data_IF_442789016801
#
_entry.id   IF_442789016801
#
_cell.length_a   1.000
_cell.length_b   1.000
_cell.length_c   1.000
_cell.angle_alpha   90.00
_cell.angle_beta   90.00
_cell.angle_gamma   90.00
#
_symmetry.space_group_name_H-M   'P 1'
#
loop_
_entity.id
_entity.type
_entity.pdbx_description
1 polymer ?
#
# COMPACT_ATOMS: atom_id res chain seq x y z
N UNK A 1 -27.90 -15.04 -6.50
CA UNK A 1 -27.57 -14.38 -7.45
C UNK A 1 -26.65 -13.28 -7.00
N UNK A 2 -27.41 -12.61 -6.53
CA UNK A 2 -26.29 -11.21 -5.66
C UNK A 2 -25.49 -11.63 -4.63
N UNK A 3 -25.93 -12.81 -3.85
CA UNK A 3 -25.30 -12.99 -2.70
C UNK A 3 -24.05 -13.72 -3.03
N UNK A 4 -23.78 -14.09 -4.14
CA UNK A 4 -22.58 -14.72 -4.84
C UNK A 4 -21.78 -13.06 -4.92
N UNK A 5 -22.05 -12.11 -5.93
CA UNK A 5 -21.63 -11.09 -6.62
C UNK A 5 -21.14 -10.33 -4.89
N UNK A 6 -22.00 -10.32 -3.75
CA UNK A 6 -21.71 -9.55 -2.52
C UNK A 6 -20.55 -10.50 -1.79
N UNK A 7 -20.31 -11.78 -2.14
CA UNK A 7 -18.97 -12.38 -1.64
C UNK A 7 -17.86 -12.14 -2.10
N UNK A 8 -17.98 -12.10 -3.67
CA UNK A 8 -16.87 -11.36 -4.27
C UNK A 8 -16.59 -9.94 -4.51
N UNK A 9 -17.37 -9.02 -3.42
CA UNK A 9 -16.91 -7.66 -3.16
C UNK A 9 -15.82 -8.02 -1.89
N UNK A 10 -16.83 -8.76 -0.88
CA UNK A 10 -16.21 -8.78 0.44
C UNK A 10 -14.89 -9.41 0.06
N UNK A 11 -15.06 -10.58 -0.97
CA UNK A 11 -13.54 -11.49 -0.79
C UNK A 11 -12.19 -10.39 -1.40
N UNK A 12 -13.08 -9.62 -2.35
CA UNK A 12 -11.74 -8.56 -3.53
C UNK A 12 -11.39 -6.86 -2.15
N UNK A 13 -12.79 -6.74 -1.32
CA UNK A 13 -12.24 -5.72 0.05
C UNK A 13 -11.08 -6.57 0.89
N UNK A 14 -11.25 -7.76 1.57
CA UNK A 14 -10.41 -8.49 2.02
C UNK A 14 -8.90 -8.73 1.51
N UNK A 15 -8.81 -8.76 0.27
CA UNK A 15 -7.69 -9.06 -0.84
C UNK A 15 -6.99 -7.92 -0.65
N UNK A 16 -7.54 -7.12 -0.94
CA UNK A 16 -7.23 -5.50 -0.90
C UNK A 16 -6.09 -5.19 0.42
N UNK A 17 -6.58 -5.91 1.42
CA UNK A 17 -5.70 -5.59 2.65
C UNK A 17 -4.75 -6.64 2.44
N UNK A 18 -5.24 -7.44 1.65
CA UNK A 18 -3.70 -8.51 1.85
C UNK A 18 -2.51 -8.14 0.76
N UNK A 19 -3.25 -7.15 -0.37
CA UNK A 19 -2.30 -6.89 -1.25
C UNK A 19 -1.77 -5.68 -0.76
N UNK A 20 -1.44 -5.06 1.09
CA UNK A 20 -1.10 -3.99 1.46
C UNK A 20 0.67 -4.90 2.34
N UNK A 21 0.52 -6.27 2.71
CA UNK A 21 1.54 -6.99 3.10
C UNK A 21 2.13 -7.92 1.59
N UNK A 22 1.83 -7.98 0.64
CA UNK A 22 1.96 -8.70 -0.47
C UNK A 22 1.92 -7.04 -1.96
N UNK A 23 2.75 -6.45 -1.62
CA UNK A 23 2.70 -5.07 -2.99
C UNK A 23 3.09 -5.42 -4.16
N UNK A 24 2.11 -6.81 -4.76
CA UNK A 24 2.65 -6.73 -5.93
C UNK A 24 1.78 -6.38 -7.53
N UNK A 25 0.39 -5.76 -6.75
CA UNK A 25 -0.60 -5.33 -7.45
C UNK A 25 -1.02 -4.07 -6.48
N UNK A 26 -1.17 -3.10 -7.13
CA UNK A 26 -1.47 -1.71 -5.93
C UNK A 26 -2.96 -2.33 -5.52
N UNK A 27 -3.02 -2.07 -4.44
CA UNK A 27 -4.14 -2.84 -2.97
C UNK A 27 -5.77 -2.25 -3.75
N UNK A 28 -5.58 -0.56 -3.76
CA UNK A 28 -6.32 0.00 -4.23
C UNK A 28 -7.17 -0.18 -5.74
N UNK A 29 -6.48 -1.15 -6.55
CA UNK A 29 -6.96 -1.54 -7.74
C UNK A 29 -8.05 -2.54 -7.60
N UNK A 30 -7.55 -3.21 -6.40
CA UNK A 30 -8.54 -4.44 -5.63
C UNK A 30 -9.64 -3.81 -5.26
N UNK A 31 -9.60 -2.80 -4.74
CA UNK A 31 -10.66 -2.02 -3.84
C UNK A 31 -11.92 -1.48 -5.64
N UNK A 32 -11.11 -1.36 -6.18
CA UNK A 32 -11.87 -0.55 -7.27
C UNK A 32 -12.79 -1.81 -8.19
N UNK A 33 -11.85 -3.47 -8.12
CA UNK A 33 -13.10 -4.32 -8.40
C UNK A 33 -14.31 -4.77 -7.42
N UNK A 34 -14.07 -4.20 -6.29
CA UNK A 34 -15.14 -4.92 -5.63
C UNK A 34 -16.26 -3.78 -6.01
N UNK A 35 -16.16 -2.23 -6.10
CA UNK A 35 -16.70 -1.21 -6.66
C UNK A 35 -17.43 -1.56 -8.05
N UNK A 36 -16.70 -2.11 -9.01
CA UNK A 36 -17.33 -2.21 -10.00
C UNK A 36 -18.29 -3.25 -10.64
N UNK A 37 -17.67 -4.38 -9.36
CA UNK A 37 -18.65 -5.70 -9.54
C UNK A 37 -19.73 -5.44 -8.91
N UNK A 38 -19.94 -4.36 -8.03
CA UNK A 38 -21.28 -3.52 -7.42
C UNK A 38 -22.15 -3.39 -8.14
N UNK A 39 -21.54 -1.89 -9.11
CA UNK A 39 -22.02 -1.34 -9.85
C UNK A 39 -22.41 -1.92 -11.21
N UNK A 40 -22.07 -3.38 -11.68
CA UNK A 40 -22.29 -3.87 -12.82
C UNK A 40 -23.16 -5.06 -12.65
N UNK A 41 -22.82 -5.73 -11.30
CA UNK A 41 -23.30 -6.92 -10.63
C UNK A 41 -24.77 -6.82 -9.89
N UNK A 42 -25.09 -5.26 -9.37
CA UNK A 42 -26.22 -5.71 -8.57
C UNK A 42 -27.04 -4.62 -8.59
N UNK A 43 -26.41 -2.94 -8.54
CA UNK A 43 -26.79 -1.90 -8.98
C UNK A 43 -26.18 -0.87 -9.78
N UNK A 44 -26.53 -0.50 -10.67
CA UNK A 44 -26.35 0.83 -11.17
C UNK A 44 -26.41 2.07 -10.90
N UNK A 45 -27.11 2.74 -9.87
CA UNK A 45 -27.94 3.95 -9.75
C UNK A 45 -27.58 4.43 -7.88
N UNK A 46 -27.06 3.38 -7.05
CA UNK A 46 -26.72 3.25 -5.84
C UNK A 46 -25.11 4.47 -5.88
N UNK A 47 -24.62 4.03 -6.39
CA UNK A 47 -22.96 4.73 -6.43
C UNK A 47 -23.19 5.74 -7.18
N UNK A 48 -22.82 7.28 -6.31
CA UNK A 48 -22.85 8.50 -6.61
C UNK A 48 -22.20 9.02 -7.49
N UNK A 49 -22.02 10.42 -8.48
CA UNK A 49 -20.82 10.29 -9.08
C UNK A 49 -19.73 11.51 -8.61
N UNK A 50 -20.43 11.74 -7.00
CA UNK A 50 -19.57 12.28 -6.16
C UNK A 50 -18.63 11.05 -5.60
N UNK A 51 -19.36 10.04 -4.81
CA UNK A 51 -18.32 8.46 -4.89
C UNK A 51 -17.35 7.98 -5.81
N UNK A 52 -17.45 8.27 -6.91
CA UNK A 52 -16.73 7.69 -8.20
C UNK A 52 -15.27 8.97 -8.21
N UNK A 53 -16.07 10.24 -8.04
CA UNK A 53 -14.76 11.53 -7.70
C UNK A 53 -13.86 11.52 -6.65
N UNK A 54 -14.60 10.87 -5.65
CA UNK A 54 -14.07 10.90 -4.67
C UNK A 54 -12.98 9.49 -4.61
N UNK A 55 -13.32 8.44 -4.84
CA UNK A 55 -12.41 6.80 -5.21
C UNK A 55 -11.53 7.55 -6.38
N UNK A 56 -11.64 8.36 -7.28
CA UNK A 56 -10.38 8.66 -7.78
C UNK A 56 -9.39 9.48 -7.50
N UNK A 57 -9.84 10.34 -6.39
CA UNK A 57 -9.07 11.34 -5.93
C UNK A 57 -8.15 10.80 -4.57
N UNK A 58 -9.00 9.26 -3.83
CA UNK A 58 -8.34 9.05 -2.86
C UNK A 58 -7.32 7.92 -3.13
N UNK A 59 -6.98 7.58 -5.07
CA UNK A 59 -6.10 6.47 -5.33
C UNK A 59 -5.29 6.95 -5.92
N UNK A 60 -5.50 8.47 -6.37
CA UNK A 60 -4.33 9.07 -6.27
C UNK A 60 -3.77 9.81 -5.06
N UNK A 61 -4.38 10.29 -4.18
CA UNK A 61 -3.72 10.09 -2.70
C UNK A 61 -2.84 9.14 -2.40
N UNK A 62 -3.27 7.93 -2.49
CA UNK A 62 -2.94 6.49 -2.59
C UNK A 62 -0.86 6.23 -3.03
N UNK A 63 -1.34 6.84 -4.11
CA UNK A 63 -0.24 6.63 -5.36
C UNK A 63 0.84 7.76 -4.90
N UNK A 64 0.15 9.13 -4.82
CA UNK A 64 1.01 10.02 -4.19
C UNK A 64 1.92 9.85 -3.03
N UNK A 65 1.23 9.63 -2.09
CA UNK A 65 1.61 8.87 -0.38
C UNK A 65 2.60 7.97 -0.94
N UNK A 66 2.74 6.94 -1.57
CA UNK A 66 3.45 5.61 -1.79
C UNK A 66 5.27 6.17 -2.64
N UNK A 67 4.93 7.47 -3.35
CA UNK A 67 5.58 8.05 -4.07
C UNK A 67 6.56 8.82 -3.55
N UNK A 68 5.85 9.35 -2.47
CA UNK A 68 6.99 10.37 -1.07
C UNK A 68 6.73 9.52 -0.19
N UNK A 69 6.77 8.41 0.58
CA UNK A 69 7.29 7.38 1.15
C UNK A 69 8.54 7.38 0.86
N UNK A 70 8.48 6.11 0.23
CA UNK A 70 9.60 5.40 -0.51
C UNK A 70 10.99 6.68 -0.89
N UNK A 71 10.97 7.84 -1.35
CA UNK A 71 11.88 8.59 -1.79
C UNK A 71 12.10 9.76 -0.73
N UNK A 72 11.12 10.02 0.23
CA UNK A 72 11.40 11.18 0.88
C UNK A 72 12.25 11.22 2.01
N UNK A 73 11.92 9.53 3.05
CA UNK A 73 12.50 8.77 4.54
C UNK A 73 13.81 8.53 4.22
N UNK A 74 13.61 8.21 2.71
CA UNK A 74 15.57 7.89 2.03
C UNK A 74 16.98 8.54 1.72
N UNK A 75 16.28 9.56 1.24
CA UNK A 75 16.73 11.19 0.97
C UNK A 75 16.92 11.88 2.38
N UNK A 76 16.01 11.82 3.18
CA UNK A 76 16.01 13.17 4.66
C UNK A 76 17.20 12.70 5.03
N UNK A 77 16.95 11.23 5.70
CA UNK A 77 18.14 10.32 6.29
C UNK A 77 19.97 10.12 5.38
N UNK A 78 19.59 10.57 4.26
CA UNK A 78 21.54 10.63 3.53
C UNK A 78 21.30 9.28 2.82
N UNK A 79 20.12 8.89 2.58
CA UNK A 79 20.28 7.27 2.29
C UNK A 79 21.06 7.90 0.33
N UNK A 80 21.62 6.45 -0.27
CA UNK A 80 21.96 6.50 -1.47
C UNK A 80 20.67 6.53 -2.58
N UNK A 81 20.90 6.63 -4.27
CA UNK A 81 20.02 6.19 -4.51
C UNK A 81 19.29 4.40 -4.58
N UNK A 82 20.84 4.02 -4.16
CA UNK A 82 21.17 2.82 -4.43
C UNK A 82 19.54 2.08 -3.22
N UNK A 83 20.21 2.04 -2.15
CA UNK A 83 19.50 2.06 -1.28
C UNK A 83 18.03 2.16 -1.09
N UNK A 84 17.41 3.14 -1.83
CA UNK A 84 15.92 3.20 -2.95
C UNK A 84 15.77 2.45 -3.51
N UNK A 85 16.39 1.83 -4.61
CA UNK A 85 16.14 0.62 -5.43
C UNK A 85 15.78 -0.40 -4.55
N UNK A 86 16.95 -1.13 -3.39
CA UNK A 86 17.19 -2.02 -2.79
C UNK A 86 15.85 -2.14 -1.58
N UNK A 87 15.68 -0.65 -1.29
CA UNK A 87 14.21 -1.10 -0.38
C UNK A 87 12.93 -1.62 -1.26
N UNK A 88 12.77 -0.92 -2.41
CA UNK A 88 11.90 -1.56 -3.05
C UNK A 88 11.93 -2.53 -3.58
N UNK A 89 12.85 -3.27 -3.78
CA UNK A 89 13.09 -4.90 -4.22
C UNK A 89 12.70 -5.62 -2.87
N UNK A 90 13.38 -4.85 -1.70
CA UNK A 90 12.87 -6.52 -1.03
C UNK A 90 12.43 -6.07 0.04
N UNK A 91 11.09 -4.41 -0.03
CA UNK A 91 10.01 -5.26 0.12
C UNK A 91 8.91 -6.30 -0.42
N UNK A 92 9.00 -6.11 -2.04
CA UNK A 92 8.23 -7.15 -2.92
C UNK A 92 9.37 -9.05 -2.32
N UNK A 93 10.43 -8.98 -2.26
CA UNK A 93 10.80 -10.16 -1.64
C UNK A 93 10.40 -10.66 -0.41
N UNK A 94 10.74 -9.45 0.37
CA UNK A 94 10.30 -9.88 2.24
C UNK A 94 8.57 -10.33 2.26
N UNK A 95 8.21 -9.88 1.47
CA UNK A 95 6.81 -10.21 1.36
C UNK A 95 6.74 -11.66 1.52
N UNK A 96 7.33 -12.42 0.65
CA UNK A 96 7.81 -13.59 0.79
C UNK A 96 8.43 -14.33 1.98
N UNK A 97 8.96 -14.16 2.04
CA UNK A 97 10.34 -14.71 2.70
C UNK A 97 9.60 -15.18 4.34
N UNK A 98 9.09 -13.88 4.95
CA UNK A 98 8.69 -14.44 6.35
C UNK A 98 7.67 -13.29 6.59
N UNK A 99 6.31 -13.67 5.64
CA UNK A 99 4.86 -12.77 6.01
C UNK A 99 4.35 -13.20 7.30
N UNK A 100 4.00 -11.99 7.95
CA UNK A 100 3.99 -10.60 7.24
C UNK A 100 5.11 -9.87 7.37
N UNK A 101 5.58 -10.32 8.71
CA UNK A 101 6.68 -9.69 9.01
C UNK A 101 8.47 -9.20 7.98
N UNK A 102 8.68 -10.07 6.85
CA UNK A 102 9.76 -9.80 6.29
C UNK A 102 9.47 -8.83 5.14
N UNK A 103 8.49 -8.04 5.08
CA UNK A 103 8.30 -7.09 4.38
C UNK A 103 8.65 -5.82 5.23
N UNK A 104 8.88 -5.97 6.36
CA UNK A 104 10.03 -4.83 7.37
C UNK A 104 11.30 -5.04 7.49
N UNK A 105 11.56 -6.69 8.08
CA UNK A 105 12.94 -7.22 8.56
C UNK A 105 13.70 -6.81 7.15
N UNK A 106 12.95 -7.43 5.58
CA UNK A 106 13.99 -7.53 5.01
C UNK A 106 14.48 -6.53 3.91
N UNK A 107 13.24 -5.33 3.76
CA UNK A 107 13.64 -4.28 3.87
C UNK A 107 14.58 -3.09 4.15
N UNK A 108 15.14 -3.42 5.84
CA UNK A 108 15.39 -2.56 6.59
C UNK A 108 16.78 -3.40 6.68
N UNK A 109 17.30 -4.70 7.19
CA UNK A 109 18.16 -5.29 6.67
C UNK A 109 19.39 -5.26 5.49
N UNK A 110 18.88 -5.34 4.29
CA UNK A 110 18.97 -4.98 3.11
C UNK A 110 19.30 -3.75 2.40
N UNK A 111 18.76 -2.69 3.47
CA UNK A 111 19.11 -1.35 2.92
C UNK A 111 20.65 -0.78 3.86
N UNK A 112 20.51 -1.44 5.07
CA UNK A 112 21.43 -1.67 5.85
C UNK A 112 22.52 -1.98 5.50
N UNK A 113 22.69 -2.91 4.80
CA UNK A 113 23.70 -3.76 4.46
C UNK A 113 24.31 -3.09 3.02
N UNK A 114 23.31 -2.41 2.46
CA UNK A 114 23.75 -1.53 1.06
C UNK A 114 24.36 -0.49 1.55
N UNK A 115 23.89 0.36 2.23
CA UNK A 115 24.36 1.78 2.58
C UNK A 115 25.43 1.40 3.41
N UNK A 116 25.77 0.29 4.54
CA UNK A 116 26.99 0.20 4.94
C UNK A 116 28.14 0.00 4.08
N UNK A 117 28.32 -0.45 3.42
CA UNK A 117 28.72 -0.81 2.30
C UNK A 117 29.44 0.33 1.17
N UNK A 118 28.24 1.29 0.98
CA UNK A 118 28.50 2.46 0.60
C UNK A 118 29.00 3.53 0.83
N UNK A 119 28.53 3.65 2.06
CA UNK A 119 28.61 5.17 2.61
C UNK A 119 29.96 4.62 3.53
N UNK A 120 30.51 4.03 4.22
CA UNK A 120 31.33 3.32 5.22
C UNK A 120 31.28 3.45 6.77
N UNK A 121 30.07 4.69 7.17
CA UNK A 121 29.52 4.62 7.77
C UNK A 121 28.41 3.91 8.85
N UNK A 122 28.80 3.02 9.72
CA UNK A 122 27.30 2.45 10.67
C UNK A 122 26.39 2.80 11.17
N UNK A 123 26.60 4.25 11.22
CA UNK A 123 25.42 5.04 12.25
C UNK A 123 25.06 5.74 10.99
N UNK A 124 25.04 5.85 9.93
CA UNK A 124 24.76 6.48 8.92
C UNK A 124 23.46 5.16 8.26
N UNK A 125 24.41 4.40 7.75
CA UNK A 125 23.45 3.41 7.25
C UNK A 125 22.46 2.95 8.47
N UNK A 126 22.73 2.67 10.01
CA UNK A 126 21.71 2.39 10.18
C UNK A 126 20.12 3.33 10.44
N UNK A 127 20.36 4.86 10.73
CA UNK A 127 19.72 5.14 10.51
C UNK A 127 19.18 5.86 8.88
N UNK A 128 19.57 5.15 7.93
CA UNK A 128 19.04 5.15 6.91
C UNK A 128 17.84 3.65 6.36
N UNK A 129 18.38 2.81 6.80
CA UNK A 129 17.62 1.41 7.24
C UNK A 129 16.41 1.54 8.36
N UNK A 130 17.02 2.36 9.25
CA UNK A 130 15.51 2.45 9.90
C UNK A 130 14.53 3.61 8.95
N UNK A 131 15.12 4.38 8.88
CA UNK A 131 14.20 5.72 7.90
C UNK A 131 13.69 4.80 7.18
N UNK A 132 14.09 3.55 6.04
CA UNK A 132 13.62 3.14 4.97
C UNK A 132 12.24 2.16 6.08
N UNK A 133 12.45 1.52 7.22
CA UNK A 133 10.90 0.72 7.79
C UNK A 133 10.60 1.68 8.26
N UNK A 134 10.33 3.10 8.87
CA UNK A 134 9.13 4.62 9.43
C UNK A 134 8.62 4.28 7.98
N UNK A 135 8.96 4.61 6.83
CA UNK A 135 9.33 4.86 5.26
C UNK A 135 7.82 4.45 5.13
N UNK A 136 8.58 2.88 4.79
CA UNK A 136 7.64 1.42 4.60
C UNK A 136 6.20 1.50 5.41
N UNK A 137 6.27 1.99 6.84
CA UNK A 137 5.46 1.34 7.86
C UNK A 137 4.06 2.68 7.57
N UNK A 138 4.78 3.43 8.03
CA UNK A 138 4.30 4.80 7.70
C UNK A 138 3.23 5.52 6.61
N UNK A 139 3.80 4.58 5.07
CA UNK A 139 3.23 4.46 4.27
C UNK A 139 1.80 3.78 3.86
N UNK A 140 2.23 2.21 4.11
CA UNK A 140 1.26 1.45 4.71
C UNK A 140 0.09 1.49 5.38
N UNK A 141 0.56 2.18 6.54
CA UNK A 141 -0.65 2.35 7.69
C UNK A 141 -1.67 3.74 6.90
N UNK A 142 -0.98 4.47 6.36
CA UNK A 142 -1.92 5.57 5.19
C UNK A 142 -2.85 4.93 4.41
N UNK A 143 -2.04 3.97 3.79
CA UNK A 143 -2.77 3.29 2.34
C UNK A 143 -4.35 2.31 3.40
N UNK A 144 -3.56 1.73 4.36
CA UNK A 144 -4.89 0.97 5.01
C UNK A 144 -6.10 1.62 5.80
N UNK A 145 -6.02 2.95 6.54
CA UNK A 145 -6.67 4.19 6.28
C UNK A 145 -7.56 4.66 5.28
N UNK A 146 -6.92 5.27 4.37
CA UNK A 146 -8.04 5.47 3.36
C UNK A 146 -8.58 4.13 2.85
N UNK A 147 -8.04 3.64 2.16
CA UNK A 147 -8.78 1.97 1.88
C UNK A 147 -9.59 2.16 2.85
N UNK A 148 -9.59 1.70 4.22
CA UNK A 148 -11.20 1.76 5.09
C UNK A 148 -12.08 2.98 5.43
N UNK A 149 -11.53 4.01 4.63
CA UNK A 149 -12.19 5.07 4.57
C UNK A 149 -12.76 4.91 3.06
N UNK A 150 -12.56 4.37 2.24
CA UNK A 150 -13.13 3.90 0.65
C UNK A 150 -14.07 3.03 1.25
N UNK A 151 -13.70 2.12 1.50
CA UNK A 151 -14.85 0.63 1.40
C UNK A 151 -16.01 1.32 2.47
N UNK A 152 -15.49 2.04 4.07
CA UNK A 152 -16.48 2.58 4.97
C UNK A 152 -17.69 3.34 4.01
N UNK A 153 -17.31 4.45 2.92
CA UNK A 153 -18.18 5.12 2.36
C UNK A 153 -18.80 4.29 1.31
N UNK A 154 -18.40 3.31 0.30
CA UNK A 154 -18.93 2.81 0.22
C UNK A 154 -20.14 2.18 0.37
N UNK A 155 -19.56 1.08 1.56
CA UNK A 155 -20.89 0.49 2.23
C UNK A 155 -22.16 1.71 2.87
N UNK A 156 -22.00 2.71 2.84
CA UNK A 156 -22.85 3.59 3.20
C UNK A 156 -24.00 4.48 2.25
N UNK A 157 -22.93 4.20 1.07
CA UNK A 157 -23.91 4.81 -0.17
C UNK A 157 -24.86 3.44 -0.63
N UNK A 158 -24.73 2.39 -0.37
CA UNK A 158 -25.31 0.92 -0.78
C UNK A 158 -26.22 0.61 0.47
N UNK A 159 -25.95 1.23 1.30
CA UNK A 159 -27.32 0.94 2.73
C UNK A 159 -28.33 2.45 2.52
N UNK A 160 -27.71 3.26 2.27
CA UNK A 160 -28.62 4.83 2.50
C UNK A 160 -29.84 4.79 1.00
#
# INVERSE_FOLDING_TARGET
MSIAIWIGIVVLFIASFVGLIFPIIPSVLVIWGGFLLYHFGISNQELSILFWIAMAVFTALIFVADMLANSYFVKKYGGSKWGEGVAAVAVIVGSFVIPPFGILIVPFVAVLVTELIILKDVKQAFFVGYATFVGFLSGTLAKALIQGIMITWFVIEVII
#
